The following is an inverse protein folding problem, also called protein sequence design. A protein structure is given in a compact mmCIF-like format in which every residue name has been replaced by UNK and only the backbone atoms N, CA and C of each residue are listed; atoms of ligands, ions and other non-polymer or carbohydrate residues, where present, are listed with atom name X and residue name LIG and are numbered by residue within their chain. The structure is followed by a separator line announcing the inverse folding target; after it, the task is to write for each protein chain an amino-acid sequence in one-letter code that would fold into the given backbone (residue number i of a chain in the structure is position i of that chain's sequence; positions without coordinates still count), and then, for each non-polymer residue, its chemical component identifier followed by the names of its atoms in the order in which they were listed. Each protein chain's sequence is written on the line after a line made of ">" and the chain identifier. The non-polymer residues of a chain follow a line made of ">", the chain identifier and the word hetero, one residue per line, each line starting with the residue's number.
data_IF_731483834961
#
_entry.id   IF_731483834961
#
_cell.length_a   1.000
_cell.length_b   1.000
_cell.length_c   1.000
_cell.angle_alpha   90.00
_cell.angle_beta   90.00
_cell.angle_gamma   90.00
#
_symmetry.space_group_name_H-M   'P 1'
#
loop_
_entity.id
_entity.type
_entity.pdbx_description
1 polymer ?
#
# COMPACT_ATOMS: atom_id res chain seq x y z
N UNK A 1 -29.10 0.77 -9.73
CA UNK A 1 -29.42 2.09 -9.52
C UNK A 1 -28.43 3.12 -8.82
N UNK A 2 -28.30 3.93 -9.61
CA UNK A 2 -27.29 4.99 -9.25
C UNK A 2 -27.35 5.44 -7.38
N UNK A 3 -26.57 5.19 -6.75
CA UNK A 3 -26.70 5.79 -4.98
C UNK A 3 -26.52 7.30 -5.23
N UNK A 4 -27.65 8.07 -5.09
CA UNK A 4 -27.95 9.18 -5.12
C UNK A 4 -27.60 9.63 -3.69
N UNK A 5 -26.84 9.12 -3.04
CA UNK A 5 -26.55 9.49 -1.63
C UNK A 5 -26.10 10.91 -1.59
N UNK A 6 -25.70 11.21 -2.78
CA UNK A 6 -24.48 12.47 -3.08
C UNK A 6 -25.37 13.49 -3.83
N UNK A 7 -27.10 13.57 -4.35
CA UNK A 7 -28.10 14.17 -4.82
C UNK A 7 -28.76 15.08 -3.33
N UNK A 8 -28.30 15.99 -3.74
CA UNK A 8 -28.93 16.99 -2.36
C UNK A 8 -30.48 16.84 -2.38
N UNK A 9 -31.15 16.72 -3.45
CA UNK A 9 -32.35 16.43 -3.32
C UNK A 9 -32.54 15.22 -3.48
N UNK A 10 -33.56 14.13 -2.87
CA UNK A 10 -33.69 13.01 -2.87
C UNK A 10 -34.53 12.72 -4.39
N UNK A 11 -34.55 11.68 -4.92
CA UNK A 11 -35.67 11.16 -6.27
C UNK A 11 -36.83 11.11 -5.67
N UNK A 12 -38.50 11.63 -5.74
CA UNK A 12 -39.16 11.82 -6.04
C UNK A 12 -40.02 10.25 -6.31
N UNK A 13 -40.97 9.97 -5.64
CA UNK A 13 -42.15 8.86 -6.25
C UNK A 13 -41.04 7.38 -5.88
N UNK A 14 -41.51 6.47 -6.83
CA UNK A 14 -41.45 4.95 -6.43
C UNK A 14 -40.04 4.77 -6.13
N UNK A 15 -39.29 5.51 -6.71
CA UNK A 15 -37.74 4.98 -6.87
C UNK A 15 -37.53 5.47 -4.94
N UNK A 16 -37.72 6.50 -4.56
CA UNK A 16 -37.60 7.04 -2.79
C UNK A 16 -37.98 5.73 -2.43
N UNK A 17 -39.13 4.99 -2.61
CA UNK A 17 -39.99 4.20 -1.34
C UNK A 17 -39.02 2.70 -1.67
N UNK A 18 -38.13 2.33 -2.88
CA UNK A 18 -37.25 0.55 -3.37
C UNK A 18 -36.16 1.39 -2.69
N UNK A 19 -35.57 2.71 -2.09
CA UNK A 19 -34.40 2.97 -1.34
C UNK A 19 -34.66 2.64 -0.30
N UNK A 20 -35.71 3.76 0.56
CA UNK A 20 -36.20 3.65 2.24
C UNK A 20 -36.07 1.92 2.62
N UNK A 21 -36.50 1.18 1.49
CA UNK A 21 -36.73 -0.18 1.90
C UNK A 21 -35.78 -1.10 1.80
N UNK A 22 -34.73 0.01 1.03
CA UNK A 22 -33.54 -0.84 1.17
C UNK A 22 -32.32 -0.46 2.07
N UNK A 23 -32.32 -0.03 2.67
CA UNK A 23 -32.10 0.88 3.44
C UNK A 23 -32.44 0.13 5.08
N UNK A 24 -33.66 -0.13 5.18
CA UNK A 24 -34.32 -0.22 6.08
C UNK A 24 -34.04 -1.87 6.46
N UNK A 25 -33.86 -2.71 5.16
CA UNK A 25 -32.97 -4.29 5.36
C UNK A 25 -31.55 -4.20 5.71
N UNK A 26 -30.76 -3.54 5.06
CA UNK A 26 -29.23 -2.65 5.97
C UNK A 26 -28.96 -2.31 6.96
N UNK A 27 -29.93 -1.50 7.70
CA UNK A 27 -30.18 -0.75 8.84
C UNK A 27 -29.26 -2.33 10.15
N UNK A 28 -28.33 -1.71 10.47
CA UNK A 28 -27.82 -2.70 11.38
C UNK A 28 -28.61 -2.56 13.06
N UNK A 29 -29.20 -1.44 13.27
CA UNK A 29 -30.14 -1.14 14.18
C UNK A 29 -31.69 -1.11 14.29
N UNK A 30 -32.01 -1.80 13.78
CA UNK A 30 -33.54 -1.48 13.85
C UNK A 30 -34.41 -0.70 14.46
N UNK A 31 -35.10 0.09 14.32
CA UNK A 31 -36.35 1.01 15.29
C UNK A 31 -35.53 1.76 15.85
N UNK A 32 -34.21 2.40 15.91
CA UNK A 32 -33.40 3.43 15.81
C UNK A 32 -33.67 4.90 15.29
N UNK A 33 -34.35 5.71 15.17
CA UNK A 33 -34.77 7.08 14.44
C UNK A 33 -33.45 7.72 13.55
N UNK A 34 -33.55 8.00 12.70
CA UNK A 34 -32.17 8.41 11.98
C UNK A 34 -31.79 9.79 12.55
N UNK A 35 -30.85 10.64 12.52
CA UNK A 35 -30.67 11.91 12.52
C UNK A 35 -30.99 12.87 11.73
N UNK A 36 -31.33 14.46 11.76
CA UNK A 36 -32.00 15.48 10.80
C UNK A 36 -32.69 14.49 9.64
N UNK A 37 -33.84 13.26 10.42
CA UNK A 37 -34.65 13.21 9.60
C UNK A 37 -34.10 12.11 8.16
N UNK A 38 -32.96 11.73 8.20
CA UNK A 38 -32.30 10.58 7.33
C UNK A 38 -32.67 9.20 7.43
N UNK A 39 -31.58 8.65 7.00
CA UNK A 39 -32.28 6.88 7.37
C UNK A 39 -31.03 6.69 8.30
N UNK A 40 -29.82 7.15 8.74
CA UNK A 40 -28.63 7.16 9.46
C UNK A 40 -29.04 7.59 10.66
N UNK A 41 -28.51 6.43 11.47
CA UNK A 41 -28.90 6.91 13.39
C UNK A 41 -27.49 7.25 13.51
N UNK A 42 -27.77 7.05 15.57
CA UNK A 42 -26.59 8.16 16.30
C UNK A 42 -25.62 6.86 16.21
N UNK A 43 -25.93 5.51 16.02
CA UNK A 43 -24.82 4.69 15.94
C UNK A 43 -23.91 4.19 14.66
N UNK A 44 -24.29 4.70 13.17
CA UNK A 44 -24.01 4.86 12.10
C UNK A 44 -23.03 6.34 11.97
N UNK A 45 -23.72 7.02 12.63
CA UNK A 45 -22.71 8.38 12.60
C UNK A 45 -21.65 7.79 13.67
N UNK A 46 -21.51 7.57 14.57
CA UNK A 46 -20.78 7.36 15.58
C UNK A 46 -19.53 6.08 14.84
N UNK A 47 -20.44 5.33 14.39
CA UNK A 47 -19.29 4.37 13.76
C UNK A 47 -18.46 4.82 12.48
N UNK A 48 -19.07 6.01 11.86
CA UNK A 48 -18.47 6.61 10.52
C UNK A 48 -17.16 7.28 11.40
N UNK A 49 -17.70 8.15 12.60
CA UNK A 49 -16.20 8.96 13.06
C UNK A 49 -15.82 7.83 13.73
N UNK A 50 -16.01 7.05 14.38
CA UNK A 50 -15.38 5.76 14.78
C UNK A 50 -13.88 5.57 14.25
N UNK A 51 -14.37 4.93 12.60
CA UNK A 51 -13.39 4.61 11.49
C UNK A 51 -12.47 5.88 11.41
N UNK A 52 -13.30 7.25 11.23
CA UNK A 52 -11.89 8.55 11.07
C UNK A 52 -10.96 8.91 12.24
N UNK A 53 -11.72 8.57 13.66
CA UNK A 53 -10.55 9.07 14.63
C UNK A 53 -9.99 7.66 14.58
N UNK A 54 -10.29 6.42 14.62
CA UNK A 54 -9.49 5.33 14.47
C UNK A 54 -8.17 5.52 13.17
N UNK A 55 -8.62 6.05 12.37
CA UNK A 55 -7.71 6.24 11.28
C UNK A 55 -6.79 7.44 11.69
N UNK A 56 -7.03 8.49 12.11
CA UNK A 56 -6.08 9.44 12.32
C UNK A 56 -5.01 9.07 13.83
N UNK A 57 -5.89 8.35 14.61
CA UNK A 57 -5.50 7.93 15.54
C UNK A 57 -3.90 7.16 15.27
N UNK A 58 -4.28 5.72 14.38
CA UNK A 58 -3.71 5.42 13.64
C UNK A 58 -2.25 6.17 12.78
N UNK A 59 -2.70 7.00 12.16
CA UNK A 59 -1.64 7.83 11.66
C UNK A 59 -0.70 8.41 12.45
N UNK A 60 -1.20 9.23 13.58
CA UNK A 60 -0.72 9.35 15.11
C UNK A 60 0.35 8.75 15.86
N UNK A 61 -0.26 7.43 16.32
CA UNK A 61 0.70 6.46 16.86
C UNK A 61 1.66 5.37 16.21
N UNK A 62 1.77 5.71 14.59
CA UNK A 62 2.32 4.58 14.13
C UNK A 62 3.83 4.82 14.67
N UNK A 63 4.46 3.86 14.47
CA UNK A 63 6.67 4.18 14.88
C UNK A 63 6.89 3.52 13.89
N UNK A 64 8.04 4.57 13.58
CA UNK A 64 9.02 3.84 12.77
C UNK A 64 9.50 2.60 13.18
N UNK A 65 10.02 1.05 12.35
CA UNK A 65 10.92 0.38 12.58
C UNK A 65 12.44 1.02 12.09
N UNK A 66 13.51 0.49 13.01
CA UNK A 66 14.81 0.63 12.38
C UNK A 66 15.42 0.63 10.94
N UNK A 67 15.07 -0.54 10.46
CA UNK A 67 14.90 -0.88 8.93
C UNK A 67 14.55 0.01 8.20
N UNK A 68 13.54 0.82 8.42
CA UNK A 68 12.59 2.05 7.17
C UNK A 68 13.65 3.03 7.48
N UNK A 69 13.03 3.66 6.02
CA UNK A 69 13.74 4.71 5.35
C UNK A 69 14.10 6.05 6.12
N UNK A 70 15.46 6.43 6.42
CA UNK A 70 15.66 7.65 7.53
C UNK A 70 14.75 8.83 7.61
N UNK A 71 14.73 9.50 6.05
CA UNK A 71 14.24 10.88 6.26
C UNK A 71 12.44 10.64 6.11
N UNK A 72 11.65 10.83 6.81
CA UNK A 72 10.30 11.64 6.91
C UNK A 72 9.54 12.23 7.27
N UNK A 73 8.91 12.81 6.28
CA UNK A 73 7.82 14.10 6.65
C UNK A 73 6.54 13.70 6.90
N UNK A 74 5.48 14.45 7.99
CA UNK A 74 4.35 14.29 8.15
C UNK A 74 3.51 13.50 7.59
N UNK A 75 3.02 13.84 6.01
CA UNK A 75 2.93 13.39 4.97
C UNK A 75 3.27 11.71 4.68
N UNK A 76 4.24 11.45 5.31
CA UNK A 76 4.66 9.78 4.78
C UNK A 76 3.89 8.63 5.81
N UNK A 77 3.69 9.63 6.82
CA UNK A 77 2.57 9.20 8.05
C UNK A 77 1.01 7.90 7.51
N UNK A 78 1.00 8.33 6.81
CA UNK A 78 -0.09 7.65 6.18
C UNK A 78 0.17 6.34 4.93
N UNK A 79 0.96 6.64 4.81
CA UNK A 79 2.08 5.23 3.64
C UNK A 79 2.44 4.36 5.03
N UNK A 80 2.98 4.68 5.85
CA UNK A 80 3.56 3.44 6.75
C UNK A 80 2.31 3.16 7.55
N UNK A 81 1.55 4.07 7.84
CA UNK A 81 -0.05 3.49 8.55
C UNK A 81 -0.76 2.35 7.79
N UNK A 82 -0.72 2.74 6.65
CA UNK A 82 -1.39 1.22 5.99
C UNK A 82 -0.20 0.45 5.23
N UNK A 83 0.59 0.60 5.48
CA UNK A 83 1.95 -0.82 5.61
C UNK A 83 1.66 -1.13 6.74
N UNK A 84 1.78 -1.04 8.01
CA UNK A 84 1.14 -1.63 9.37
C UNK A 84 -0.18 -2.19 8.78
N UNK A 85 -1.30 -1.63 8.13
CA UNK A 85 -2.35 -2.31 8.18
C UNK A 85 -2.27 -3.66 6.73
N UNK A 86 -1.71 -3.33 5.94
CA UNK A 86 -1.21 -4.47 5.29
C UNK A 86 -1.04 -5.42 5.80
N UNK A 87 0.85 -5.35 7.00
CA UNK A 87 1.58 -6.22 7.81
C UNK A 87 0.68 -7.00 7.89
N UNK A 88 -0.86 -6.53 8.94
CA UNK A 88 -1.81 -7.37 9.66
C UNK A 88 -2.87 -8.16 8.69
N UNK A 89 -3.17 -7.65 7.51
CA UNK A 89 -4.07 -8.37 6.57
C UNK A 89 -2.90 -9.75 5.76
N UNK A 90 -1.98 -9.61 5.64
CA UNK A 90 -1.11 -10.97 5.72
C UNK A 90 -0.93 -11.54 6.67
N UNK A 91 -0.99 -10.99 7.98
CA UNK A 91 -1.38 -12.37 9.25
C UNK A 91 -2.62 -13.05 8.76
N UNK A 92 -3.56 -12.09 8.53
CA UNK A 92 -5.57 -12.32 8.35
C UNK A 92 -5.04 -13.16 7.50
N UNK A 93 -4.86 -13.23 6.26
CA UNK A 93 -4.80 -14.12 5.42
C UNK A 93 -4.13 -15.42 5.31
N UNK A 94 -2.68 -15.34 5.99
CA UNK A 94 -2.23 -16.63 6.26
C UNK A 94 -2.78 -17.12 7.44
N UNK A 95 -3.65 -17.05 8.09
CA UNK A 95 -4.46 -18.00 8.93
C UNK A 95 -5.88 -18.36 8.38
N UNK A 96 -6.24 -17.50 7.39
CA UNK A 96 -7.27 -18.37 6.41
C UNK A 96 -6.84 -19.03 5.41
N UNK A 97 -5.61 -18.53 5.06
CA UNK A 97 -5.35 -20.56 4.58
C UNK A 97 -4.62 -21.66 4.84
N UNK A 98 -4.46 -21.58 6.27
CA UNK A 98 -3.92 -22.52 7.14
C UNK A 98 -5.68 -23.37 7.67
N UNK A 99 -6.22 -22.50 8.14
CA UNK A 99 -7.92 -22.70 8.14
C UNK A 99 -7.98 -23.64 7.11
N UNK A 100 -8.06 -23.16 5.96
CA UNK A 100 -8.50 -23.94 4.66
C UNK A 100 -8.05 -25.23 4.41
N UNK A 101 -6.49 -24.95 4.49
CA UNK A 101 -5.82 -26.53 4.38
C UNK A 101 -6.57 -27.45 5.72
N UNK A 102 -6.26 -26.67 7.07
CA UNK A 102 -7.15 -27.70 7.82
C UNK A 102 -8.20 -28.58 7.56
N UNK A 103 -9.05 -27.60 7.15
CA UNK A 103 -10.60 -27.67 6.92
C UNK A 103 -10.55 -29.33 5.79
N UNK A 104 -10.10 -28.75 4.65
CA UNK A 104 -9.65 -29.50 3.63
C UNK A 104 -9.18 -31.09 3.81
N UNK A 105 -7.64 -30.86 4.43
CA UNK A 105 -6.88 -32.33 4.62
C UNK A 105 -7.23 -32.89 6.23
N UNK A 106 -7.47 -32.11 6.80
CA UNK A 106 -7.98 -33.16 8.34
C UNK A 106 -9.44 -33.24 8.66
N UNK A 107 -10.52 -32.56 7.88
CA UNK A 107 -11.83 -32.34 8.10
C UNK A 107 -12.59 -33.17 6.69
N UNK A 108 -11.25 -33.18 5.92
CA UNK A 108 -11.73 -34.19 4.30
C UNK A 108 -13.18 -33.23 4.06
N UNK A 109 -13.44 -31.77 4.23
CA UNK A 109 -14.12 -30.76 3.61
C UNK A 109 -13.87 -29.24 3.14
N UNK A 110 -14.16 -29.25 2.24
CA UNK A 110 -13.98 -28.37 1.19
C UNK A 110 -14.72 -26.94 1.59
N UNK A 111 -13.49 -25.87 1.47
CA UNK A 111 -14.72 -24.52 2.35
C UNK A 111 -14.68 -23.45 0.91
N UNK A 112 -16.09 -23.03 0.73
CA UNK A 112 -16.70 -22.32 -0.44
C UNK A 112 -16.02 -20.93 -0.39
N UNK A 113 -15.64 -20.20 0.68
CA UNK A 113 -15.43 -18.90 0.58
C UNK A 113 -13.79 -18.76 1.19
N UNK A 114 -13.40 -19.52 1.22
CA UNK A 114 -11.71 -19.13 1.83
C UNK A 114 -11.04 -19.10 0.41
N UNK A 115 -10.72 -19.37 -0.42
CA UNK A 115 -10.60 -19.29 -1.60
C UNK A 115 -10.43 -18.02 -2.32
N UNK A 116 -12.03 -17.36 -1.99
CA UNK A 116 -12.56 -15.73 -2.53
C UNK A 116 -11.73 -14.88 -1.52
N UNK A 117 -11.91 -15.24 -0.34
CA UNK A 117 -11.63 -14.30 0.90
C UNK A 117 -9.61 -14.27 0.73
N UNK A 118 -8.98 -15.17 0.70
CA UNK A 118 -7.99 -14.89 0.32
C UNK A 118 -7.24 -14.42 -0.50
N UNK A 119 -8.44 -14.44 -2.28
CA UNK A 119 -8.17 -13.69 -3.03
C UNK A 119 -8.50 -12.03 -2.89
N UNK A 120 -9.22 -11.54 -2.35
CA UNK A 120 -9.89 -10.10 -1.81
C UNK A 120 -8.79 -9.99 -0.62
N UNK A 121 -8.14 -11.03 0.21
CA UNK A 121 -7.26 -10.08 1.22
C UNK A 121 -5.72 -9.68 0.12
N UNK A 122 -5.54 -10.44 -0.32
CA UNK A 122 -4.40 -10.35 -1.35
C UNK A 122 -4.36 -9.48 -2.30
N UNK A 123 -5.66 -9.20 -2.69
CA UNK A 123 -5.42 -7.74 -3.36
C UNK A 123 -5.36 -6.04 -2.69
N UNK A 124 -6.43 -6.46 -1.49
CA UNK A 124 -5.87 -5.21 -0.67
C UNK A 124 -4.20 -5.31 -0.17
N UNK A 125 -3.63 -6.55 0.20
CA UNK A 125 -2.47 -6.68 0.80
C UNK A 125 -1.40 -5.81 -0.37
N UNK A 126 -1.66 -6.34 -1.87
CA UNK A 126 -0.66 -5.71 -3.23
C UNK A 126 -1.40 -4.46 -2.93
N UNK A 127 -2.58 -3.63 -3.13
CA UNK A 127 -2.35 -2.19 -3.13
C UNK A 127 -1.46 -1.13 -2.05
N UNK A 128 -1.85 -1.72 -0.96
CA UNK A 128 -1.50 -0.66 0.50
C UNK A 128 0.38 -1.26 0.74
N UNK A 129 0.61 -2.83 0.11
CA UNK A 129 1.98 -2.82 0.39
C UNK A 129 2.81 -2.03 -0.82
N UNK A 130 1.92 -1.98 -1.85
CA UNK A 130 2.72 -1.08 -3.59
C UNK A 130 3.19 0.23 -3.04
N UNK A 131 2.01 1.50 -2.16
CA UNK A 131 2.15 2.71 -1.64
C UNK A 131 3.30 2.38 -0.23
N UNK A 132 3.64 1.47 0.44
CA UNK A 132 4.68 1.72 1.53
C UNK A 132 5.63 1.13 1.04
N UNK A 133 5.86 0.43 0.04
CA UNK A 133 6.80 0.41 -1.33
C UNK A 133 7.61 1.52 -2.09
N UNK A 134 6.74 2.20 -2.02
CA UNK A 134 6.97 3.49 -2.59
C UNK A 134 7.52 4.11 -2.19
N UNK A 135 7.14 4.80 -0.50
CA UNK A 135 7.14 5.40 0.26
C UNK A 135 8.93 4.31 1.18
N UNK A 136 9.23 3.36 1.07
CA UNK A 136 10.33 3.12 1.31
C UNK A 136 11.39 3.32 0.21
N UNK A 137 11.17 3.42 -1.42
CA UNK A 137 12.17 3.29 -2.06
C UNK A 137 12.78 2.05 -3.17
N UNK A 138 11.76 0.80 -2.37
CA UNK A 138 12.60 -0.20 -2.37
C UNK A 138 12.36 -1.02 -3.74
N UNK A 139 12.07 -0.17 -4.42
CA UNK A 139 12.19 -0.76 -6.25
C UNK A 139 13.57 -0.57 -6.58
N UNK A 140 13.43 -1.50 -7.36
CA UNK A 140 14.91 -1.78 -7.77
C UNK A 140 15.58 -0.63 -8.81
N UNK A 141 16.13 -0.44 -8.45
CA UNK A 141 17.05 1.13 -8.95
C UNK A 141 18.72 0.69 -9.26
N UNK A 142 19.03 0.53 -10.56
CA UNK A 142 20.17 0.20 -11.76
C UNK A 142 21.37 1.62 -10.87
N UNK A 143 22.15 0.96 -9.82
CA UNK A 143 23.05 2.22 -8.94
C UNK A 143 23.85 2.80 -9.91
N UNK A 144 24.60 1.31 -10.72
CA UNK A 144 25.92 1.46 -11.08
C UNK A 144 25.78 2.74 -12.25
N UNK A 145 24.61 2.64 -13.46
CA UNK A 145 24.39 3.74 -14.47
C UNK A 145 24.51 4.96 -13.57
N UNK A 146 23.84 4.83 -12.42
CA UNK A 146 23.43 6.49 -12.04
C UNK A 146 24.33 6.84 -11.05
N UNK A 147 25.58 6.18 -10.61
CA UNK A 147 26.58 6.73 -9.84
C UNK A 147 27.69 7.26 -10.79
N UNK A 148 27.86 6.79 -12.24
CA UNK A 148 28.58 7.41 -13.31
C UNK A 148 27.99 8.44 -13.70
N UNK A 149 26.59 8.72 -13.42
CA UNK A 149 26.18 10.44 -14.16
C UNK A 149 26.43 11.44 -13.38
N UNK A 150 26.53 12.56 -13.97
CA UNK A 150 26.76 13.39 -13.22
C UNK A 150 25.57 14.05 -12.50
N UNK A 151 25.56 14.92 -11.12
CA UNK A 151 24.07 15.13 -10.32
C UNK A 151 22.69 15.75 -11.47
N UNK A 152 23.02 16.90 -12.73
CA UNK A 152 22.17 17.21 -13.38
C UNK A 152 21.53 16.37 -14.20
N UNK A 153 22.12 14.93 -14.44
CA UNK A 153 21.75 13.78 -15.07
C UNK A 153 20.46 13.07 -14.27
N UNK A 154 21.50 12.84 -13.23
CA UNK A 154 20.80 11.73 -11.99
C UNK A 154 19.20 12.15 -11.83
N UNK A 155 19.49 13.89 -11.67
CA UNK A 155 17.65 14.81 -11.69
C UNK A 155 17.14 14.25 -12.54
N UNK A 156 17.49 14.64 -13.82
CA UNK A 156 16.92 14.43 -15.03
C UNK A 156 15.88 13.12 -15.13
N UNK A 157 16.89 11.99 -14.79
CA UNK A 157 16.57 10.33 -14.43
C UNK A 157 15.25 10.39 -13.35
N UNK A 158 15.36 11.09 -12.32
CA UNK A 158 14.16 11.25 -11.54
C UNK A 158 12.91 11.25 -11.69
N UNK A 159 13.11 13.18 -12.45
CA UNK A 159 11.93 13.60 -13.02
C UNK A 159 11.43 12.69 -13.57
N UNK A 160 12.07 12.26 -14.97
CA UNK A 160 11.63 11.51 -15.71
C UNK A 160 10.77 10.52 -15.21
N UNK A 161 11.77 9.61 -14.29
CA UNK A 161 10.74 8.74 -13.56
C UNK A 161 9.46 8.56 -12.71
N UNK A 162 9.55 9.77 -12.13
CA UNK A 162 8.36 10.80 -12.04
C UNK A 162 7.36 10.85 -12.72
N UNK A 163 7.48 11.70 -13.77
CA UNK A 163 6.88 11.89 -14.50
C UNK A 163 5.91 10.92 -15.04
N UNK A 164 6.54 9.80 -15.83
CA UNK A 164 5.95 8.32 -15.90
C UNK A 164 5.39 7.82 -15.25
N UNK A 165 5.22 8.35 -13.71
CA UNK A 165 4.56 7.77 -12.77
C UNK A 165 3.21 8.21 -12.62
N UNK A 166 3.36 9.67 -12.67
CA UNK A 166 2.31 10.58 -12.60
C UNK A 166 1.46 10.46 -13.87
N UNK A 167 2.05 10.17 -15.01
CA UNK A 167 1.24 10.21 -16.49
C UNK A 167 0.41 8.47 -16.24
N UNK A 168 1.02 7.70 -16.23
CA UNK A 168 0.56 6.15 -15.72
C UNK A 168 -0.35 6.31 -14.56
N UNK A 169 -0.15 6.88 -13.85
CA UNK A 169 -1.40 6.90 -12.39
C UNK A 169 -2.52 7.65 -12.90
N UNK A 170 -2.37 9.08 -13.53
CA UNK A 170 -3.22 9.58 -14.28
C UNK A 170 -3.89 9.05 -15.25
N UNK A 171 -3.68 8.18 -16.41
CA UNK A 171 -4.51 7.25 -17.03
C UNK A 171 -4.83 6.24 -16.76
N UNK A 172 -4.70 5.77 -15.70
CA UNK A 172 -5.16 4.57 -14.75
C UNK A 172 -6.28 5.19 -14.25
N UNK A 173 -6.27 6.22 -13.43
CA UNK A 173 -7.37 6.98 -12.70
C UNK A 173 -8.20 7.38 -13.62
N UNK A 174 -8.40 7.80 -14.97
CA UNK A 174 -9.22 7.76 -15.58
C UNK A 174 -9.95 7.06 -16.42
N UNK A 175 -8.73 5.56 -16.40
CA UNK A 175 -9.73 4.60 -17.03
C UNK A 175 -10.54 4.21 -16.09
N UNK A 176 -9.79 4.05 -14.78
CA UNK A 176 -10.63 2.88 -13.68
C UNK A 176 -11.99 3.93 -13.12
N UNK A 177 -12.13 5.30 -13.19
CA UNK A 177 -12.66 6.41 -12.51
C UNK A 177 -14.28 5.65 -13.02
N UNK A 178 -14.70 5.84 -14.25
CA UNK A 178 -16.04 5.63 -14.59
C UNK A 178 -16.50 3.96 -13.76
N UNK A 179 -15.39 2.71 -14.32
CA UNK A 179 -15.68 1.54 -13.97
C UNK A 179 -16.09 1.18 -12.78
N UNK A 180 -15.17 2.06 -11.86
CA UNK A 180 -15.10 1.69 -10.04
C UNK A 180 -16.63 1.92 -9.26
N UNK A 181 -16.92 3.39 -9.88
CA UNK A 181 -17.62 3.75 -9.31
C UNK A 181 -19.15 3.13 -9.83
N UNK A 182 -19.55 2.49 -11.20
CA UNK A 182 -20.43 1.88 -11.66
C UNK A 182 -20.64 0.84 -10.75
N UNK A 183 -19.43 0.00 -10.25
CA UNK A 183 -19.37 -1.11 -9.89
C UNK A 183 -19.65 -0.82 -8.24
N UNK A 184 -19.37 0.29 -7.73
CA UNK A 184 -19.65 0.50 -6.31
C UNK A 184 -21.10 0.70 -6.01
N UNK A 185 -21.63 1.78 -6.67
CA UNK A 185 -23.13 2.19 -6.69
C UNK A 185 -23.89 1.23 -7.03
N UNK A 186 -23.47 -0.37 -7.88
CA UNK A 186 -24.56 -1.39 -8.00
C UNK A 186 -23.85 -2.45 -6.91
N UNK A 187 -22.63 -2.07 -5.82
CA UNK A 187 -22.79 -3.38 -5.21
C UNK A 187 -22.79 -4.67 -5.98
N UNK A 188 -21.40 -4.54 -6.67
CA UNK A 188 -21.08 -5.46 -7.56
C UNK A 188 -20.37 -7.06 -6.93
N UNK A 189 -20.95 -8.51 -6.63
CA UNK A 189 -20.26 -9.22 -6.16
C UNK A 189 -20.07 -9.93 -6.95
N UNK A 190 -19.13 -10.93 -6.75
CA UNK A 190 -18.03 -11.47 -7.62
C UNK A 190 -19.07 -12.91 -7.90
N UNK A 191 -20.05 -12.97 -8.09
CA UNK A 191 -20.81 -14.25 -9.05
C UNK A 191 -20.14 -15.41 -8.35
N UNK A 192 -19.84 -15.79 -7.27
CA UNK A 192 -19.66 -17.04 -6.95
C UNK A 192 -20.41 -18.08 -5.70
N UNK A 193 -20.14 -18.67 -4.98
CA UNK A 193 -21.11 -19.61 -3.81
C UNK A 193 -21.02 -18.52 -3.09
N UNK A 194 -19.60 -18.11 -2.61
CA UNK A 194 -19.79 -17.07 -1.17
C UNK A 194 -20.27 -15.30 -1.59
N UNK A 195 -20.10 -15.13 -3.25
CA UNK A 195 -20.44 -13.62 -3.51
C UNK A 195 -20.30 -13.00 -2.77
N UNK A 196 -18.72 -12.74 -2.76
CA UNK A 196 -17.85 -10.78 -1.57
C UNK A 196 -18.03 -9.81 -2.72
N UNK A 197 -18.12 -8.75 -1.99
CA UNK A 197 -18.47 -7.28 -2.75
C UNK A 197 -16.49 -7.00 -3.26
N UNK A 198 -15.70 -8.07 -3.93
CA UNK A 198 -14.23 -7.97 -4.57
C UNK A 198 -14.43 -6.70 -5.39
N UNK A 199 -15.60 -7.00 -6.48
CA UNK A 199 -15.17 -5.76 -7.61
C UNK A 199 -15.92 -4.42 -7.04
N UNK A 200 -16.24 -4.35 -5.91
CA UNK A 200 -16.78 -3.37 -5.51
C UNK A 200 -15.92 -2.66 -4.56
N UNK A 201 -15.47 -3.14 -3.92
CA UNK A 201 -14.48 -2.71 -2.92
C UNK A 201 -13.42 -2.98 -3.05
N UNK A 202 -12.29 -3.75 -4.56
CA UNK A 202 -11.51 -2.98 -4.57
C UNK A 202 -11.02 -2.39 -5.78
N UNK A 203 -11.87 -1.90 -6.88
CA UNK A 203 -11.53 -1.19 -7.72
C UNK A 203 -12.01 0.07 -7.38
N UNK A 204 -12.99 0.77 -6.21
CA UNK A 204 -12.77 1.77 -5.42
C UNK A 204 -10.79 1.65 -4.72
N UNK A 205 -10.41 0.74 -3.40
CA UNK A 205 -9.36 0.92 -3.25
C UNK A 205 -8.18 1.23 -4.26
N UNK A 206 -8.54 0.90 -5.20
CA UNK A 206 -7.30 1.07 -6.81
C UNK A 206 -7.47 2.24 -7.03
N UNK A 207 -9.30 3.05 -7.00
CA UNK A 207 -9.10 4.60 -7.27
C UNK A 207 -8.29 5.47 -6.17
N UNK A 208 -8.54 4.95 -5.13
CA UNK A 208 -7.90 5.90 -4.01
C UNK A 208 -6.46 5.69 -3.60
N UNK A 209 -5.66 4.14 -3.87
CA UNK A 209 -4.23 4.74 -3.73
C UNK A 209 -3.56 4.49 -5.06
N UNK A 210 -4.02 4.96 -6.04
CA UNK A 210 -3.24 5.41 -7.14
C UNK A 210 -2.76 6.66 -6.97
N UNK A 211 -4.08 7.60 -6.84
CA UNK A 211 -3.63 9.05 -6.55
C UNK A 211 -2.18 9.58 -5.40
N UNK A 212 -2.58 8.25 -4.11
CA UNK A 212 -1.83 8.72 -3.15
C UNK A 212 0.07 7.97 -3.55
N UNK A 213 -0.19 6.95 -4.02
CA UNK A 213 0.95 6.76 -4.72
C UNK A 213 1.88 7.60 -5.76
N UNK A 214 0.83 7.97 -6.80
CA UNK A 214 1.03 9.37 -7.30
C UNK A 214 1.95 10.61 -6.52
N UNK A 215 1.13 10.80 -5.56
CA UNK A 215 1.55 12.13 -4.49
C UNK A 215 2.86 11.40 -3.81
N UNK A 216 2.99 10.03 -3.58
CA UNK A 216 4.05 9.37 -2.71
C UNK A 216 5.80 9.63 -4.08
N UNK A 217 5.40 9.44 -4.78
CA UNK A 217 6.36 9.58 -6.05
C UNK A 217 7.01 11.12 -6.29
N UNK A 218 6.19 12.13 -6.37
CA UNK A 218 6.26 13.48 -6.08
C UNK A 218 6.89 13.84 -4.79
N UNK A 219 6.83 13.48 -3.24
CA UNK A 219 6.98 13.92 -2.35
C UNK A 219 8.57 13.29 -2.78
N UNK A 220 8.70 12.15 -2.77
CA UNK A 220 10.10 10.92 -2.84
C UNK A 220 11.03 12.04 -3.73
N UNK A 221 10.82 12.89 -4.82
CA UNK A 221 11.47 13.24 -5.94
C UNK A 221 12.44 14.70 -5.28
N UNK A 222 10.75 15.68 -4.84
CA UNK A 222 11.13 16.80 -3.49
C UNK A 222 12.43 16.44 -2.32
N UNK A 223 12.01 15.02 -1.95
CA UNK A 223 13.03 14.93 -0.81
C UNK A 223 14.38 14.95 -1.23
N UNK A 224 14.44 14.16 -2.59
CA UNK A 224 15.79 13.61 -3.05
C UNK A 224 16.36 14.84 -3.76
N UNK A 225 15.61 16.09 -3.80
CA UNK A 225 16.47 17.03 -4.94
C UNK A 225 17.80 17.91 -4.38
N UNK A 226 17.69 17.57 -2.63
CA UNK A 226 18.48 18.45 -2.14
C UNK A 226 19.59 17.35 -1.31
N UNK A 227 19.33 15.53 -1.31
CA UNK A 227 19.98 14.74 -1.02
C UNK A 227 21.20 14.99 -1.72
N UNK A 228 22.12 14.51 -0.74
CA UNK A 228 23.89 14.40 -1.44
C UNK A 228 23.56 13.27 -1.96
N UNK A 229 24.57 13.28 -2.87
CA UNK A 229 24.66 12.13 -3.55
C UNK A 229 25.24 10.57 -2.73
N UNK A 230 24.84 9.63 -2.47
CA UNK A 230 25.00 8.34 -1.84
C UNK A 230 26.31 7.65 -2.54
N UNK A 231 27.37 7.57 -2.75
CA UNK A 231 27.70 6.74 -3.50
C UNK A 231 27.70 4.91 -3.15
N UNK A 232 27.01 4.35 -3.67
CA UNK A 232 26.91 2.74 -3.40
C UNK A 232 27.89 2.55 -3.50
N UNK A 233 29.12 1.87 -2.75
CA UNK A 233 29.94 1.20 -3.03
C UNK A 233 29.24 -0.30 -2.64
N UNK A 234 29.66 -1.54 -3.74
CA UNK A 234 29.30 -2.62 -3.11
C UNK A 234 29.67 -3.10 -1.94
N UNK A 235 30.03 -2.68 -1.17
CA UNK A 235 30.72 -2.75 0.46
C UNK A 235 29.81 -2.29 1.46
N UNK A 236 28.89 -1.62 0.61
CA UNK A 236 27.60 -1.23 1.74
C UNK A 236 26.19 -2.04 1.54
N UNK A 237 26.36 -3.11 0.68
CA UNK A 237 24.83 -4.36 0.54
C UNK A 237 25.48 -4.63 1.99
N UNK A 238 26.90 -4.96 2.77
CA UNK A 238 27.16 -5.68 3.58
C UNK A 238 26.83 -5.69 5.61
N UNK A 239 25.84 -5.72 6.07
CA UNK A 239 25.71 -5.16 7.14
C UNK A 239 27.43 -5.58 7.94
N UNK A 240 27.12 -5.11 9.10
CA UNK A 240 28.90 -4.85 9.68
C UNK A 240 28.41 -6.42 10.44
N UNK A 241 27.70 -6.82 11.10
CA UNK A 241 27.82 -8.35 11.30
C UNK A 241 27.76 -9.30 10.16
N UNK A 242 27.32 -9.25 9.06
CA UNK A 242 27.36 -10.01 8.15
C UNK A 242 29.03 -9.82 7.69
N UNK A 243 29.86 -8.84 7.31
CA UNK A 243 31.43 -8.46 7.24
C UNK A 243 32.01 -9.45 8.23
N UNK A 244 31.86 -9.01 9.74
CA UNK A 244 32.15 -9.64 10.49
C UNK A 244 32.14 -11.30 10.58
N UNK A 245 31.08 -11.72 9.97
CA UNK A 245 31.18 -13.38 9.62
C UNK A 245 31.81 -13.95 8.44
N UNK A 246 32.02 -13.05 7.23
CA UNK A 246 32.52 -13.41 6.20
C UNK A 246 34.28 -13.16 6.87
N UNK A 247 34.22 -12.21 7.65
CA UNK A 247 36.08 -12.34 7.92
C UNK A 247 36.34 -13.29 9.09
N UNK A 248 35.68 -13.42 9.75
CA UNK A 248 35.57 -14.99 10.52
C UNK A 248 35.38 -15.72 9.96
N UNK A 249 34.63 -16.42 8.73
CA UNK A 249 35.00 -17.45 8.01
C UNK A 249 36.25 -17.20 7.28
N UNK A 250 36.36 -16.63 6.20
CA UNK A 250 37.68 -15.96 5.27
C UNK A 250 39.15 -16.26 6.48
N UNK A 251 38.71 -15.64 7.48
CA UNK A 251 40.05 -15.83 8.20
C UNK A 251 40.29 -17.42 9.12
N UNK A 252 39.62 -17.89 8.59
CA UNK A 252 39.86 -19.87 8.86
C UNK A 252 40.67 -20.60 7.92
N UNK A 253 40.45 -19.91 6.45
CA UNK A 253 41.12 -20.35 5.31
C UNK A 253 42.61 -18.81 5.09
N UNK A 254 43.54 -19.70 5.61
CA UNK A 254 44.46 -18.58 5.84
C UNK A 254 45.53 -18.01 4.31
N UNK A 255 44.78 -16.44 4.52
CA UNK A 255 45.63 -15.59 4.08
C UNK A 255 46.10 -14.70 4.87
N UNK A 256 47.05 -14.83 5.59
CA UNK A 256 47.47 -13.16 6.25
C UNK A 256 47.71 -12.12 5.39
N UNK A 257 47.17 -10.80 6.29
CA UNK A 257 47.44 -9.31 6.13
C UNK A 257 47.98 -9.07 4.28
N UNK A 258 46.75 -9.10 3.91
CA UNK A 258 46.81 -8.60 2.12
C UNK A 258 46.39 -6.88 2.86
N UNK A 259 47.39 -6.23 3.02
CA UNK A 259 47.61 -4.74 3.53
C UNK A 259 47.09 -4.04 1.34
N UNK A 260 45.86 -3.96 1.67
CA UNK A 260 44.78 -3.25 0.54
C UNK A 260 45.29 -1.83 0.27
N UNK A 261 46.09 -1.07 1.30
CA UNK A 261 46.03 -0.06 1.10
C UNK A 261 47.53 0.78 0.76
N UNK A 262 48.36 -0.41 0.11
CA UNK A 262 49.67 -0.62 -0.19
C UNK A 262 49.85 0.40 -2.09
N UNK A 263 48.57 0.00 -2.79
CA UNK A 263 48.82 0.06 -4.10
C UNK A 263 48.23 1.57 -4.31
N UNK A 264 48.33 2.66 -3.68
CA UNK A 264 48.24 4.32 -3.29
C UNK A 264 49.56 4.75 -3.52
N UNK A 265 50.78 4.07 -3.47
CA UNK A 265 51.90 5.10 -4.06
C UNK A 265 52.94 4.39 -4.87
N UNK A 266 52.70 4.06 -6.14
CA UNK A 266 53.61 3.59 -7.27
C UNK A 266 53.17 4.81 -8.27
N UNK A 267 53.60 5.86 -8.62
CA UNK A 267 53.62 6.31 -9.88
C UNK A 267 54.74 7.86 -9.92
N UNK A 268 55.63 7.05 -10.18
CA UNK A 268 56.73 7.90 -10.69
C UNK A 268 58.32 8.25 -9.98
N UNK A 269 59.13 7.91 -10.65
CA UNK A 269 60.13 7.68 -10.71
C UNK A 269 61.11 7.32 -11.59
N UNK A 270 60.71 7.94 -13.13
CA UNK A 270 62.06 7.83 -13.99
C UNK A 270 61.72 8.31 -15.31
#
# INVERSE_FOLDING_TARGET
>A
MPAFILDWNPPEGSDFDKLAAQFQRMDVTPGMAGLFGGFADLVDWAALAGIVATLAFGMMTVRRAPMEFESWRVIDRAAVFLGRVAMMLIVLLCCVMLYEVFVRYVLNEGTYWANEMSLWLAGYVFLLAGLYAMQQRSHIRIFLLYDICPRPVQRLFDMISTLLILTFAFFLFYGAYGEAFAKFYRWELFGTAFDPPIPATLKMMVLLVIPLVAIQAVINLISDWNAEPVFHTAADDFDEDELQRLRAAVGQDGVGELDVTRTAHQKGDN
#
